data_IF_312941679594
#
_entry.id   IF_312941679594
#
_cell.length_a   1.000
_cell.length_b   1.000
_cell.length_c   1.000
_cell.angle_alpha   90.00
_cell.angle_beta   90.00
_cell.angle_gamma   90.00
#
_symmetry.space_group_name_H-M   'P 1'
#
loop_
_entity.id
_entity.type
_entity.pdbx_description
1 polymer ?
#
# COMPACT_ATOMS: atom_id res chain seq x y z
N UNK A 1 -5.44 27.08 0.54
CA UNK A 1 -3.51 27.62 0.45
C UNK A 1 -3.19 28.19 -0.26
N UNK A 2 -2.76 29.38 -0.63
CA UNK A 2 -2.32 30.37 -1.31
C UNK A 2 -0.96 29.41 -2.15
N UNK A 3 -0.70 29.69 -3.30
CA UNK A 3 0.23 28.40 -3.63
C UNK A 3 1.50 29.49 -3.46
N UNK A 4 2.09 29.62 -2.30
CA UNK A 4 3.48 29.45 -2.15
C UNK A 4 4.70 29.04 -3.24
N UNK A 5 5.36 29.86 -3.56
CA UNK A 5 6.01 29.77 -4.76
C UNK A 5 7.44 29.63 -4.05
N UNK A 6 8.50 28.21 -4.42
CA UNK A 6 9.44 28.24 -4.06
C UNK A 6 10.61 28.58 -4.79
N UNK A 7 11.66 29.57 -3.94
CA UNK A 7 12.56 29.46 -4.98
C UNK A 7 13.67 28.58 -5.43
N UNK A 8 13.58 28.16 -7.00
CA UNK A 8 14.24 26.97 -7.47
C UNK A 8 15.50 26.70 -7.05
N UNK A 9 15.48 25.50 -6.34
CA UNK A 9 16.70 24.38 -5.69
C UNK A 9 16.73 23.35 -6.68
N UNK A 10 18.17 23.24 -7.93
CA UNK A 10 18.23 22.41 -8.85
C UNK A 10 18.68 21.20 -8.71
N UNK A 11 19.44 20.87 -7.17
CA UNK A 11 20.34 19.60 -6.46
C UNK A 11 19.15 18.90 -6.12
N UNK A 12 18.66 18.36 -7.00
CA UNK A 12 17.95 17.15 -6.71
C UNK A 12 19.13 15.98 -6.58
N UNK A 13 19.90 15.87 -6.97
CA UNK A 13 20.61 14.41 -7.28
C UNK A 13 21.53 14.36 -6.17
N UNK A 14 21.66 15.07 -5.29
CA UNK A 14 22.49 15.71 -3.91
C UNK A 14 21.34 15.12 -2.94
N UNK A 15 20.32 14.33 -2.93
CA UNK A 15 19.19 14.26 -2.13
C UNK A 15 20.13 12.54 -1.42
N UNK A 16 20.71 12.33 0.23
CA UNK A 16 20.77 11.15 0.29
C UNK A 16 19.21 10.47 0.48
N UNK A 17 18.36 10.81 0.63
CA UNK A 17 16.84 10.08 0.37
C UNK A 17 16.78 9.55 -1.17
N UNK A 18 17.11 10.48 -1.95
CA UNK A 18 17.00 9.70 -3.68
C UNK A 18 18.29 8.96 -3.91
N UNK A 19 18.75 8.87 -3.10
CA UNK A 19 20.34 8.20 -3.52
C UNK A 19 20.10 6.44 -3.20
N UNK A 20 19.58 6.68 -1.44
CA UNK A 20 19.08 5.91 -0.75
C UNK A 20 17.95 4.60 -1.84
N UNK A 21 16.63 5.43 -2.00
CA UNK A 21 15.62 4.55 -3.12
C UNK A 21 16.10 4.47 -4.18
N UNK A 22 17.35 4.56 -5.10
CA UNK A 22 17.79 4.29 -6.07
C UNK A 22 18.52 2.42 -5.74
N UNK A 23 19.46 3.18 -4.53
CA UNK A 23 19.85 1.59 -4.10
C UNK A 23 19.18 0.54 -3.33
N UNK A 24 17.88 0.94 -2.92
CA UNK A 24 16.66 -0.32 -2.30
C UNK A 24 15.63 -0.10 -3.63
N UNK A 25 15.98 0.36 -5.07
CA UNK A 25 15.24 -0.39 -6.00
C UNK A 25 15.96 -1.17 -6.77
N UNK A 26 17.32 -1.17 -6.37
CA UNK A 26 18.27 -2.21 -7.36
C UNK A 26 18.14 -3.22 -6.40
N UNK A 27 18.21 -3.44 -5.11
CA UNK A 27 18.11 -4.51 -4.40
C UNK A 27 16.83 -5.01 -4.55
N UNK A 28 15.38 -4.35 -4.67
CA UNK A 28 14.26 -4.81 -5.14
C UNK A 28 14.61 -5.96 -6.20
N UNK A 29 15.06 -5.08 -6.98
CA UNK A 29 15.28 -6.17 -8.83
C UNK A 29 16.18 -7.29 -8.63
N UNK A 30 16.87 -7.36 -7.63
CA UNK A 30 17.47 -8.53 -7.48
C UNK A 30 16.81 -9.48 -6.69
N UNK A 31 16.23 -9.11 -5.34
CA UNK A 31 15.80 -10.00 -4.58
C UNK A 31 14.56 -10.05 -5.21
N UNK A 32 13.71 -9.55 -6.05
CA UNK A 32 12.90 -10.07 -6.64
C UNK A 32 12.74 -10.73 -8.30
N UNK A 33 14.04 -11.18 -8.52
CA UNK A 33 13.92 -11.72 -10.00
C UNK A 33 13.97 -13.35 -9.55
N UNK A 34 13.65 -13.35 -8.90
CA UNK A 34 13.19 -15.40 -8.64
C UNK A 34 11.77 -15.42 -7.97
N UNK A 35 10.84 -14.62 -8.06
CA UNK A 35 9.70 -14.43 -7.53
C UNK A 35 8.75 -15.21 -8.85
N UNK A 36 8.46 -16.24 -8.28
CA UNK A 36 7.46 -17.38 -9.12
C UNK A 36 6.35 -15.99 -9.69
N UNK A 37 5.74 -15.19 -8.47
CA UNK A 37 3.87 -14.33 -8.93
C UNK A 37 4.84 -13.24 -9.83
N UNK A 38 4.61 -13.30 -10.64
CA UNK A 38 4.72 -11.82 -11.91
C UNK A 38 3.56 -10.65 -10.78
N UNK A 39 2.84 -10.66 -10.65
CA UNK A 39 2.06 -9.73 -10.12
C UNK A 39 2.51 -9.04 -8.83
N UNK A 40 3.20 -9.86 -7.94
CA UNK A 40 4.33 -9.62 -7.01
C UNK A 40 5.08 -8.81 -7.53
N UNK A 41 6.25 -9.03 -8.32
CA UNK A 41 7.17 -9.12 -8.80
C UNK A 41 7.09 -7.57 -9.35
N UNK A 42 6.53 -7.66 -10.60
CA UNK A 42 6.25 -6.63 -10.94
C UNK A 42 5.94 -5.17 -10.52
N UNK A 43 4.43 -5.43 -9.28
CA UNK A 43 4.49 -3.97 -8.88
C UNK A 43 5.01 -3.66 -7.54
N UNK A 44 6.34 -5.06 -7.56
CA UNK A 44 7.36 -4.65 -6.13
C UNK A 44 7.89 -3.55 -6.76
N UNK A 45 8.63 -3.77 -7.59
CA UNK A 45 9.70 -3.06 -8.59
C UNK A 45 8.93 -2.26 -9.23
N UNK A 46 7.71 -1.86 -10.22
CA UNK A 46 7.55 -0.28 -10.11
C UNK A 46 7.29 0.36 -8.48
N UNK A 47 6.70 0.22 -7.76
CA UNK A 47 6.82 0.82 -6.68
C UNK A 47 8.15 1.45 -5.67
N UNK A 48 8.96 0.09 -6.00
CA UNK A 48 10.61 0.94 -5.63
C UNK A 48 10.90 1.78 -6.45
N UNK A 49 11.05 1.93 -7.71
CA UNK A 49 11.27 2.83 -8.81
C UNK A 49 10.30 4.05 -8.53
N UNK A 50 9.34 4.03 -8.20
CA UNK A 50 7.83 5.34 -7.74
C UNK A 50 8.48 5.76 -6.74
N UNK A 51 9.55 5.21 -5.23
CA UNK A 51 10.12 6.25 -4.45
C UNK A 51 10.71 7.11 -5.24
N UNK A 52 11.76 6.51 -5.95
CA UNK A 52 12.64 7.89 -6.16
C UNK A 52 12.04 8.89 -7.60
N UNK A 53 11.46 8.57 -8.14
CA UNK A 53 11.18 9.30 -9.36
C UNK A 53 10.17 10.12 -8.80
N UNK A 54 9.19 10.23 -7.43
CA UNK A 54 8.06 10.91 -6.69
C UNK A 54 9.39 11.74 -6.11
N UNK A 55 10.41 11.02 -5.48
CA UNK A 55 11.15 12.24 -4.37
C UNK A 55 11.94 13.31 -5.52
N UNK A 56 12.37 12.17 -6.81
CA UNK A 56 13.03 13.67 -7.48
C UNK A 56 11.84 14.51 -8.19
N UNK A 57 10.79 14.25 -8.49
CA UNK A 57 9.67 15.33 -8.95
C UNK A 57 9.62 16.01 -7.81
N UNK A 58 9.53 16.00 -6.68
CA UNK A 58 8.97 16.94 -5.06
C UNK A 58 10.54 17.99 -5.03
N UNK A 59 11.33 17.85 -5.57
CA UNK A 59 12.59 18.82 -5.86
C UNK A 59 12.84 19.51 -6.73
N UNK A 60 12.16 19.39 -8.11
CA UNK A 60 12.13 19.82 -9.38
C UNK A 60 10.99 20.64 -9.12
N UNK A 61 9.38 20.47 -8.82
CA UNK A 61 8.59 21.29 -8.25
C UNK A 61 8.73 22.41 -8.04
N UNK A 62 8.10 23.73 -8.37
CA UNK A 62 7.86 25.23 -7.91
C UNK A 62 7.04 25.69 -6.63
N UNK A 63 6.14 24.37 -6.57
CA UNK A 63 4.80 24.62 -5.56
C UNK A 63 4.94 23.68 -4.32
N UNK A 64 5.07 24.52 -2.73
CA UNK A 64 5.12 23.63 -1.59
C UNK A 64 4.31 22.39 -2.34
N UNK A 65 2.64 22.81 -2.28
CA UNK A 65 1.31 21.54 -2.57
C UNK A 65 1.95 20.96 -3.33
N UNK A 66 2.60 20.75 -4.26
CA UNK A 66 3.30 20.15 -5.42
C UNK A 66 4.23 18.99 -4.73
N UNK A 67 4.76 19.71 -3.82
CA UNK A 67 6.40 18.88 -3.39
C UNK A 67 5.39 17.86 -2.57
N UNK A 68 4.93 18.78 -1.54
CA UNK A 68 4.02 17.80 -0.46
C UNK A 68 3.65 16.45 -0.98
N UNK A 69 2.51 16.66 -2.41
CA UNK A 69 2.11 15.55 -2.65
C UNK A 69 2.45 14.48 -3.33
N UNK A 70 4.05 15.20 -4.09
CA UNK A 70 4.99 13.87 -4.68
C UNK A 70 5.90 13.18 -3.34
N UNK A 71 5.71 13.96 -2.31
CA UNK A 71 6.73 13.07 -1.04
C UNK A 71 5.07 12.59 -0.36
N UNK A 72 4.09 12.82 -0.58
CA UNK A 72 3.18 12.09 0.32
C UNK A 72 3.06 10.47 -1.02
N UNK A 73 3.09 10.75 -2.21
CA UNK A 73 3.38 9.83 -3.21
C UNK A 73 4.53 8.57 -3.04
N UNK A 74 5.79 9.21 -2.69
CA UNK A 74 7.04 8.42 -2.12
C UNK A 74 6.41 7.87 -1.16
N UNK A 75 6.06 8.40 0.00
CA UNK A 75 5.28 7.05 1.30
C UNK A 75 4.18 6.51 0.51
N UNK A 76 3.53 6.81 0.22
CA UNK A 76 2.75 5.84 -0.82
C UNK A 76 2.97 4.09 -1.31
N UNK A 77 4.52 4.61 -2.26
CA UNK A 77 5.15 3.71 -2.42
C UNK A 77 5.95 2.76 -1.86
N UNK A 78 6.47 3.47 -0.74
CA UNK A 78 7.20 3.04 0.28
C UNK A 78 5.85 1.93 0.75
N UNK A 79 4.77 2.43 1.30
CA UNK A 79 3.79 1.28 2.01
C UNK A 79 3.49 -0.11 1.14
N UNK A 80 3.45 0.41 0.09
CA UNK A 80 3.26 -0.41 -1.34
C UNK A 80 4.38 -1.81 -1.26
N UNK A 81 5.63 -1.11 -0.92
CA UNK A 81 6.82 -2.11 -1.01
C UNK A 81 6.43 -3.11 -0.27
N UNK A 82 6.47 -2.31 1.20
CA UNK A 82 6.34 -3.28 2.86
C UNK A 82 5.30 -3.67 2.65
N UNK A 83 4.04 -3.71 2.35
CA UNK A 83 2.98 -4.94 1.76
C UNK A 83 3.44 -5.68 0.92
N UNK A 84 4.07 -6.17 -0.17
CA UNK A 84 4.33 -6.58 -1.09
C UNK A 84 5.78 -7.47 -0.49
N UNK A 85 6.57 -6.96 0.12
CA UNK A 85 7.32 -7.64 0.48
C UNK A 85 7.07 -9.06 1.33
N UNK A 86 5.90 -8.21 2.64
CA UNK A 86 5.16 -9.07 3.57
C UNK A 86 4.46 -10.07 2.73
N UNK A 87 3.65 -9.81 1.57
CA UNK A 87 2.87 -10.99 0.66
C UNK A 87 4.07 -11.99 0.04
N UNK A 88 5.23 -11.51 -0.29
CA UNK A 88 6.61 -12.53 -0.71
C UNK A 88 6.96 -13.76 0.41
N UNK A 89 7.28 -13.09 1.14
CA UNK A 89 7.10 -13.49 3.03
C UNK A 89 6.30 -14.81 3.30
N UNK A 90 5.22 -14.17 3.15
CA UNK A 90 3.90 -14.95 3.26
C UNK A 90 3.62 -16.46 2.66
N UNK A 91 4.19 -16.15 1.45
CA UNK A 91 3.94 -16.98 0.13
C UNK A 91 5.45 -17.30 -0.16
N UNK A 92 6.40 -17.52 0.78
CA UNK A 92 7.63 -18.30 0.90
C UNK A 92 8.39 -17.88 -1.11
N UNK A 93 8.58 -16.83 -1.11
CA UNK A 93 9.16 -16.14 -2.17
C UNK A 93 10.37 -15.64 -1.88
N UNK A 94 10.38 -15.34 -0.74
CA UNK A 94 11.39 -14.28 0.44
C UNK A 94 11.55 -15.09 1.61
N UNK A 95 13.13 -15.31 1.69
CA UNK A 95 13.35 -15.85 3.15
C UNK A 95 13.45 -14.30 4.39
N UNK A 96 13.15 -15.01 5.56
CA UNK A 96 13.31 -13.88 6.56
C UNK A 96 13.93 -13.14 6.96
N UNK A 97 15.13 -13.70 6.82
CA UNK A 97 16.53 -12.63 6.63
C UNK A 97 16.69 -11.55 5.59
N UNK A 98 16.11 -11.91 4.18
CA UNK A 98 15.91 -11.36 3.49
C UNK A 98 14.78 -10.27 3.33
N UNK A 99 13.18 -10.52 3.42
CA UNK A 99 12.49 -9.85 4.34
C UNK A 99 13.10 -8.77 4.98
N UNK A 100 13.60 -9.53 6.35
CA UNK A 100 13.76 -8.20 6.87
C UNK A 100 15.09 -6.56 6.45
N UNK A 101 15.72 -7.23 5.89
CA UNK A 101 16.95 -6.66 5.12
C UNK A 101 16.21 -5.32 4.35
N UNK A 102 15.41 -5.99 3.75
CA UNK A 102 14.85 -4.51 2.53
C UNK A 102 13.48 -4.33 3.28
N UNK A 103 12.96 -5.31 4.17
CA UNK A 103 11.89 -3.96 5.39
C UNK A 103 12.60 -2.90 5.92
N UNK A 104 13.72 -3.05 6.68
CA UNK A 104 14.96 -1.95 7.84
C UNK A 104 14.91 -0.79 5.94
N UNK A 105 15.63 -0.94 5.14
CA UNK A 105 15.75 0.11 3.95
C UNK A 105 14.58 0.56 3.79
N UNK A 106 12.91 0.09 3.37
CA UNK A 106 12.10 0.52 3.38
C UNK A 106 11.49 1.59 4.56
N UNK A 107 11.54 1.18 5.87
CA UNK A 107 11.55 2.09 7.35
C UNK A 107 12.76 3.04 6.86
N UNK A 108 13.97 2.85 6.87
CA UNK A 108 14.93 4.13 6.83
C UNK A 108 14.52 5.32 5.70
N UNK A 109 13.83 4.97 4.55
CA UNK A 109 13.17 5.71 3.25
C UNK A 109 11.95 5.88 3.68
N UNK A 110 10.86 5.45 4.70
CA UNK A 110 9.75 6.35 4.91
C UNK A 110 10.04 7.29 6.06
N UNK A 111 11.43 6.50 7.31
CA UNK A 111 11.71 8.16 7.99
C UNK A 111 12.20 8.84 7.68
N UNK A 112 12.90 8.70 6.60
CA UNK A 112 13.55 10.13 5.79
C UNK A 112 12.78 10.99 5.12
N UNK A 113 11.86 10.35 4.10
CA UNK A 113 10.78 10.43 3.35
C UNK A 113 9.44 11.91 4.47
N UNK A 114 9.44 11.17 5.47
CA UNK A 114 8.80 11.61 6.87
C UNK A 114 9.12 12.94 7.00
N UNK A 115 10.44 13.02 7.16
CA UNK A 115 11.76 14.19 7.84
C UNK A 115 12.10 15.34 6.55
N UNK A 116 11.56 15.35 5.21
CA UNK A 116 11.38 15.90 4.37
C UNK A 116 10.00 16.78 4.49
N UNK A 117 8.90 15.66 4.53
CA UNK A 117 7.52 16.35 4.96
C UNK A 117 7.56 17.26 5.78
N UNK A 118 8.18 16.96 7.04
CA UNK A 118 7.99 17.86 8.20
C UNK A 118 8.57 18.89 8.14
N UNK A 119 9.72 19.08 7.43
CA UNK A 119 10.40 20.09 6.81
C UNK A 119 9.80 21.11 6.06
N UNK A 120 9.11 20.43 5.33
CA UNK A 120 8.08 21.00 3.93
C UNK A 120 7.27 21.99 5.21
N UNK A 121 6.71 21.07 5.61
CA UNK A 121 5.44 22.16 6.92
C UNK A 121 5.86 23.07 7.34
N UNK A 122 7.21 22.81 8.28
CA UNK A 122 7.44 24.07 9.02
C UNK A 122 8.09 25.27 8.27
N UNK A 123 8.21 25.09 6.95
CA UNK A 123 8.60 26.41 6.56
C UNK A 123 7.32 26.69 5.97
N UNK A 124 6.27 25.96 5.58
CA UNK A 124 4.73 26.76 5.16
C UNK A 124 3.93 27.36 6.01
N UNK A 125 3.94 27.09 7.25
CA UNK A 125 3.25 27.33 8.73
C UNK A 125 3.51 27.89 9.68
N UNK A 126 5.48 28.11 9.94
CA UNK A 126 5.84 28.53 10.62
C UNK A 126 5.05 28.19 12.47
N UNK A 127 4.93 26.69 12.14
CA UNK A 127 4.23 26.46 13.70
C UNK A 127 4.57 24.77 13.50
N UNK A 128 5.20 24.65 15.10
CA UNK A 128 5.71 23.21 15.56
C UNK A 128 4.09 21.90 14.86
N UNK A 129 4.83 21.62 13.79
CA UNK A 129 3.88 20.17 13.33
C UNK A 129 4.02 19.47 14.52
N UNK A 130 2.55 19.24 15.07
CA UNK A 130 2.18 18.17 15.91
C UNK A 130 2.47 16.85 15.69
N UNK A 131 2.97 15.91 16.64
CA UNK A 131 3.58 14.36 16.23
C UNK A 131 3.03 14.05 14.76
N UNK A 132 2.72 14.42 13.93
CA UNK A 132 2.26 12.65 12.84
C UNK A 132 2.82 11.56 13.23
N UNK A 133 2.51 10.54 13.95
CA UNK A 133 2.39 9.19 13.68
C UNK A 133 1.94 8.67 12.70
N UNK A 134 2.93 7.88 11.76
CA UNK A 134 2.60 7.54 10.49
C UNK A 134 2.33 5.76 11.19
N UNK A 135 1.23 5.40 11.83
CA UNK A 135 1.01 4.43 12.13
C UNK A 135 1.32 3.03 11.28
N UNK A 136 2.33 2.04 12.05
CA UNK A 136 2.88 1.03 11.49
C UNK A 136 1.28 0.26 11.06
N UNK A 137 0.91 -0.23 9.95
CA UNK A 137 -0.59 -0.79 9.04
C UNK A 137 -0.42 -1.75 9.73
N UNK A 138 0.79 -2.60 9.94
CA UNK A 138 0.93 -4.14 10.58
C UNK A 138 0.31 -4.51 11.68
N UNK A 139 0.07 -3.77 12.52
CA UNK A 139 -0.31 -3.56 14.24
C UNK A 139 -1.98 -3.29 13.52
N UNK A 140 -2.35 -3.11 12.61
CA UNK A 140 -4.07 -2.80 12.18
C UNK A 140 -4.35 -4.06 12.24
N UNK A 141 -5.46 -4.57 12.84
CA UNK A 141 -6.76 -5.73 12.67
C UNK A 141 -6.79 -5.92 11.37
N UNK A 142 -7.22 -4.45 10.72
CA UNK A 142 -7.48 -4.89 9.36
C UNK A 142 -7.01 -4.87 8.45
N UNK A 143 -5.79 -4.65 8.45
CA UNK A 143 -4.71 -5.00 7.23
C UNK A 143 -4.60 -6.77 7.65
N UNK A 144 -4.36 -6.98 9.03
CA UNK A 144 -3.91 -8.28 8.96
C UNK A 144 -4.99 -9.61 8.68
N UNK A 145 -6.32 -8.94 9.05
CA UNK A 145 -7.53 -9.65 8.30
C UNK A 145 -7.65 -9.52 6.84
N UNK A 146 -7.26 -8.84 6.54
CA UNK A 146 -7.25 -8.77 4.54
C UNK A 146 -5.76 -9.76 4.13
N UNK A 147 -4.96 -9.62 4.85
CA UNK A 147 -3.42 -10.85 4.49
C UNK A 147 -4.64 -12.01 4.66
N UNK A 148 -5.25 -12.42 5.64
CA UNK A 148 -5.86 -13.80 6.19
C UNK A 148 -6.46 -14.39 4.69
N UNK A 149 -7.39 -13.07 4.50
CA UNK A 149 -8.41 -13.09 2.97
C UNK A 149 -7.64 -13.20 2.33
N UNK A 150 -6.13 -12.13 1.46
CA UNK A 150 -5.96 -12.73 0.63
C UNK A 150 -5.17 -14.55 0.51
N UNK A 151 -4.13 -14.73 1.55
CA UNK A 151 -3.92 -16.15 2.17
C UNK A 151 -5.35 -16.93 1.45
N UNK A 152 -6.48 -17.27 1.88
CA UNK A 152 -7.16 -17.96 1.93
C UNK A 152 -8.09 -18.47 -0.02
N UNK A 153 -7.87 -17.10 -0.66
CA UNK A 153 -8.05 -16.95 -2.10
C UNK A 153 -6.96 -17.63 -2.65
N UNK A 154 -5.59 -17.58 -2.10
CA UNK A 154 -4.55 -18.10 -2.89
C UNK A 154 -4.49 -19.63 -2.79
N UNK A 155 -4.80 -19.68 -1.53
CA UNK A 155 -5.05 -21.53 -1.27
C UNK A 155 -6.47 -22.17 -1.97
N UNK A 156 -7.37 -21.65 -2.11
CA UNK A 156 -8.51 -22.12 -3.00
C UNK A 156 -8.30 -21.83 -4.20
N UNK A 157 -7.36 -20.85 -5.06
CA UNK A 157 -6.56 -20.71 -6.51
C UNK A 157 -6.22 -21.88 -6.93
N UNK A 158 -4.90 -21.78 -5.68
CA UNK A 158 -3.99 -22.79 -6.10
C UNK A 158 -4.24 -24.51 -5.96
N UNK A 159 -5.37 -24.61 -5.28
CA UNK A 159 -6.25 -26.15 -5.25
C UNK A 159 -7.22 -26.30 -6.48
N UNK A 160 -7.49 -25.55 -6.89
CA UNK A 160 -8.28 -25.36 -8.44
C UNK A 160 -7.39 -25.61 -9.87
N UNK A 161 -8.16 -26.70 -10.44
CA UNK A 161 -7.94 -27.27 -11.82
C UNK A 161 -7.78 -25.63 -12.78
N UNK A 162 -7.06 -25.58 -13.15
CA UNK A 162 -7.12 -23.85 -14.14
C UNK A 162 -7.28 -24.20 -15.54
N UNK A 163 -7.32 -25.21 -15.77
CA UNK A 163 -8.03 -25.49 -17.32
C UNK A 163 -9.44 -25.29 -17.41
N UNK A 164 -10.36 -25.34 -16.14
CA UNK A 164 -11.52 -24.82 -16.41
C UNK A 164 -11.85 -23.35 -15.76
N UNK A 165 -11.13 -22.58 -15.15
CA UNK A 165 -11.43 -21.27 -14.84
C UNK A 165 -10.06 -20.25 -14.29
N UNK A 166 -9.49 -20.70 -15.74
CA UNK A 166 -7.49 -19.67 -15.36
C UNK A 166 -8.43 -17.70 -15.24
N UNK A 167 -9.13 -17.46 -15.69
CA UNK A 167 -9.66 -16.14 -16.27
C UNK A 167 -10.13 -15.42 -14.73
N UNK A 168 -11.29 -16.31 -14.64
CA UNK A 168 -11.53 -15.96 -12.66
C UNK A 168 -10.48 -16.37 -11.63
N UNK A 169 -9.90 -16.74 -11.83
CA UNK A 169 -8.85 -17.36 -11.23
C UNK A 169 -8.28 -16.37 -10.76
N UNK A 170 -7.32 -16.02 -11.97
CA UNK A 170 -6.33 -14.74 -12.51
C UNK A 170 -7.29 -13.30 -11.80
N UNK A 171 -8.46 -13.34 -11.81
CA UNK A 171 -8.75 -12.08 -11.70
C UNK A 171 -9.04 -11.93 -10.19
N UNK A 172 -9.74 -12.75 -9.36
CA UNK A 172 -9.65 -13.05 -7.50
C UNK A 172 -8.59 -12.67 -7.27
N UNK A 173 -7.64 -13.71 -7.50
CA UNK A 173 -6.13 -13.36 -7.32
C UNK A 173 -5.43 -12.09 -7.06
N UNK A 174 -5.85 -11.02 -8.51
CA UNK A 174 -5.73 -9.82 -8.68
C UNK A 174 -6.11 -8.97 -7.82
N UNK A 175 -7.11 -9.18 -7.64
CA UNK A 175 -8.39 -8.38 -6.33
C UNK A 175 -8.06 -9.10 -5.07
N UNK A 176 -7.71 -10.17 -4.85
CA UNK A 176 -6.83 -10.22 -3.37
C UNK A 176 -5.94 -9.79 -3.17
N UNK A 177 -4.53 -9.37 -3.72
CA UNK A 177 -3.22 -8.62 -3.46
C UNK A 177 -3.90 -7.45 -3.54
N UNK A 178 -4.66 -6.73 -3.72
CA UNK A 178 -4.93 -5.35 -4.04
C UNK A 178 -5.96 -4.75 -3.07
N UNK A 179 -6.46 -5.62 -2.07
CA UNK A 179 -6.61 -5.43 -0.86
C UNK A 179 -5.95 -4.97 0.26
N UNK A 180 -5.10 -5.60 0.97
CA UNK A 180 -3.77 -5.44 1.65
C UNK A 180 -3.62 -3.82 0.98
N UNK A 181 -2.96 -4.10 -0.01
CA UNK A 181 -2.36 -2.94 -0.39
C UNK A 181 -3.04 -1.62 -0.02
N UNK A 182 -4.31 -1.70 -0.95
CA UNK A 182 -4.97 -0.09 -0.72
C UNK A 182 -5.19 -0.39 0.83
N UNK A 183 -5.30 -0.87 1.45
CA UNK A 183 -5.50 -0.87 3.16
C UNK A 183 -3.76 -0.25 3.14
N UNK A 184 -2.85 -0.71 3.79
CA UNK A 184 -1.94 -0.20 4.17
C UNK A 184 -1.19 1.06 3.72
N UNK A 185 -1.71 1.28 2.21
CA UNK A 185 -1.53 2.78 1.58
C UNK A 185 -2.30 3.72 2.23
N UNK A 186 -3.61 3.43 2.33
CA UNK A 186 -4.78 4.17 3.28
C UNK A 186 -4.29 4.98 4.36
N UNK A 187 -3.80 3.49 5.40
CA UNK A 187 -3.32 3.51 6.73
C UNK A 187 -1.74 4.58 7.05
N UNK A 188 -0.98 4.48 5.94
CA UNK A 188 0.46 5.53 5.52
C UNK A 188 -0.20 6.68 4.85
N UNK A 189 -1.11 7.03 4.62
CA UNK A 189 -1.31 8.53 4.05
C UNK A 189 -1.30 9.31 5.23
N UNK A 190 -0.91 10.27 5.14
CA UNK A 190 -0.88 11.72 5.57
C UNK A 190 -2.29 12.32 5.29
N UNK A 191 -2.26 12.48 3.74
CA UNK A 191 -3.72 13.10 3.46
C UNK A 191 -5.07 12.06 3.70
N UNK A 192 -6.12 12.85 4.50
CA UNK A 192 -7.01 12.46 4.94
C UNK A 192 -7.90 11.78 3.85
N UNK A 193 -7.90 12.79 2.57
CA UNK A 193 -8.66 12.54 1.54
C UNK A 193 -8.06 11.50 0.63
N UNK A 194 -7.12 11.38 0.47
CA UNK A 194 -5.97 10.46 -0.20
C UNK A 194 -5.99 8.95 0.57
N UNK A 195 -6.17 9.10 1.51
CA UNK A 195 -6.71 7.88 2.66
C UNK A 195 -8.15 7.04 2.81
N UNK A 196 -9.38 8.14 2.65
CA UNK A 196 -10.37 7.54 2.40
C UNK A 196 -10.67 7.16 0.89
N UNK A 197 -10.14 7.85 0.13
CA UNK A 197 -10.22 7.44 -1.51
C UNK A 197 -9.38 5.98 -1.38
N UNK A 198 -8.55 5.15 -0.69
CA UNK A 198 -7.88 4.55 -0.45
C UNK A 198 -8.71 3.35 0.12
N UNK A 199 -9.58 3.63 1.05
CA UNK A 199 -10.14 2.70 1.38
C UNK A 199 -11.61 2.53 0.57
N UNK A 200 -11.91 3.34 -0.02
CA UNK A 200 -13.06 3.24 -1.25
C UNK A 200 -12.44 2.10 -2.06
N UNK A 201 -11.22 2.43 -2.76
CA UNK A 201 -11.17 1.92 -3.28
C UNK A 201 -10.75 0.28 -2.80
N UNK A 202 -10.03 -0.36 -1.95
CA UNK A 202 -10.55 -1.46 -1.01
C UNK A 202 -11.74 -2.15 -0.67
N UNK A 203 -12.74 -1.24 -0.51
CA UNK A 203 -14.34 -1.74 -0.67
C UNK A 203 -14.87 -2.07 -1.56
N UNK A 204 -14.64 -1.14 -3.14
CA UNK A 204 -14.95 -1.66 -4.02
C UNK A 204 -14.14 -2.81 -4.87
N UNK A 205 -13.33 -2.99 -4.32
CA UNK A 205 -12.78 -4.16 -4.99
C UNK A 205 -12.81 -5.47 -4.46
N UNK A 206 -12.93 -5.76 -2.96
CA UNK A 206 -14.14 -6.51 -1.68
C UNK A 206 -15.18 -6.77 -2.67
N UNK A 207 -15.72 -5.86 -3.25
CA UNK A 207 -17.31 -5.94 -3.57
C UNK A 207 -17.35 -6.84 -5.17
N UNK A 208 -16.18 -6.44 -6.27
CA UNK A 208 -15.61 -7.34 -7.01
C UNK A 208 -15.37 -8.81 -7.45
N UNK A 209 -14.37 -8.76 -6.37
CA UNK A 209 -13.78 -10.23 -5.54
C UNK A 209 -15.46 -10.96 -5.11
N UNK A 210 -16.16 -10.59 -4.45
CA UNK A 210 -17.59 -11.13 -3.90
C UNK A 210 -18.24 -11.83 -5.17
N UNK A 211 -18.19 -10.90 -6.55
CA UNK A 211 -18.81 -11.41 -7.98
C UNK A 211 -18.17 -12.48 -8.47
N UNK A 212 -16.95 -11.89 -8.36
CA UNK A 212 -15.74 -13.20 -8.73
C UNK A 212 -15.73 -14.84 -7.97
N UNK A 213 -15.95 -14.92 -6.85
CA UNK A 213 -16.32 -16.38 -5.56
C UNK A 213 -17.31 -16.52 -6.18
N UNK A 214 -18.42 -15.88 -6.34
CA UNK A 214 -19.77 -16.39 -6.80
C UNK A 214 -19.57 -17.08 -8.41
N UNK A 215 -18.94 -16.41 -9.12
CA UNK A 215 -18.84 -17.33 -10.52
C UNK A 215 -17.75 -18.59 -10.44
N UNK A 216 -16.94 -18.40 -9.48
CA UNK A 216 -16.28 -19.98 -8.87
C UNK A 216 -16.75 -20.66 -8.36
N UNK A 217 -17.71 -20.40 -7.44
CA UNK A 217 -19.00 -21.53 -7.13
C UNK A 217 -19.80 -21.69 -7.74
N UNK A 218 -20.53 -21.48 -8.72
CA UNK A 218 -20.82 -22.30 -10.01
C UNK A 218 -20.47 -23.12 -11.09
N UNK A 219 -19.19 -23.00 -10.87
CA UNK A 219 -18.33 -23.41 -11.73
C UNK A 219 -17.67 -24.76 -11.24
N UNK A 220 -16.99 -24.65 -10.03
CA UNK A 220 -16.43 -25.84 -9.02
C UNK A 220 -17.48 -25.98 -7.84
N UNK A 221 -18.15 -26.77 -7.84
CA UNK A 221 -18.70 -27.60 -7.10
C UNK A 221 -18.30 -27.97 -5.80
N UNK A 222 -17.12 -28.18 -5.85
CA UNK A 222 -16.51 -28.94 -4.55
C UNK A 222 -16.02 -28.52 -3.84
N UNK A 223 -16.20 -26.68 -3.66
CA UNK A 223 -15.35 -26.21 -3.30
C UNK A 223 -16.28 -25.33 -2.03
N UNK A 224 -17.55 -25.41 -2.17
CA UNK A 224 -18.74 -24.90 -1.26
C UNK A 224 -18.27 -24.50 0.15
N UNK A 225 -17.48 -25.17 0.85
CA UNK A 225 -17.20 -25.04 2.10
C UNK A 225 -16.24 -23.92 2.35
N UNK A 226 -15.16 -23.68 1.29
CA UNK A 226 -13.64 -22.94 1.39
C UNK A 226 -14.33 -21.87 0.79
N UNK A 227 -15.02 -21.20 -0.03
CA UNK A 227 -15.79 -20.55 -0.52
C UNK A 227 -17.08 -19.48 0.17
N UNK A 228 -17.10 -20.37 1.34
CA UNK A 228 -18.34 -20.04 2.16
C UNK A 228 -17.07 -19.10 3.16
N UNK A 229 -16.24 -19.77 3.72
CA UNK A 229 -15.19 -19.22 4.83
C UNK A 229 -14.67 -17.77 3.85
N UNK A 230 -13.91 -18.02 3.45
CA UNK A 230 -13.86 -17.01 2.25
C UNK A 230 -14.71 -15.77 2.44
N UNK A 231 -15.97 -15.81 2.23
CA UNK A 231 -17.08 -14.84 2.12
C UNK A 231 -16.73 -14.48 3.27
N UNK A 232 -16.92 -15.00 4.32
CA UNK A 232 -17.26 -14.72 5.70
C UNK A 232 -15.98 -13.70 6.20
N UNK A 233 -14.21 -14.37 5.61
CA UNK A 233 -13.19 -13.47 5.96
C UNK A 233 -13.83 -12.00 4.93
N UNK A 234 -14.05 -11.87 3.89
CA UNK A 234 -14.04 -11.40 3.23
C UNK A 234 -15.15 -10.08 4.07
N UNK A 235 -16.61 -10.81 4.45
CA UNK A 235 -17.73 -9.99 4.87
C UNK A 235 -16.73 -9.16 6.12
N UNK A 236 -16.01 -9.75 7.09
CA UNK A 236 -15.23 -9.36 7.95
C UNK A 236 -14.27 -7.84 7.97
N UNK A 237 -13.61 -8.25 6.66
CA UNK A 237 -12.64 -7.23 6.43
C UNK A 237 -13.66 -5.73 5.85
N UNK A 238 -14.72 -6.02 5.31
CA UNK A 238 -15.88 -4.80 5.14
C UNK A 238 -15.92 -4.27 6.07
N UNK A 239 -16.40 -5.40 7.92
CA UNK A 239 -17.32 -4.71 8.35
C UNK A 239 -16.02 -3.71 9.32
N UNK A 240 -14.64 -3.98 9.37
CA UNK A 240 -13.31 -3.07 9.73
C UNK A 240 -13.30 -2.09 8.91
N UNK A 241 -13.04 -2.27 7.82
CA UNK A 241 -13.36 -0.92 6.77
C UNK A 241 -14.46 0.25 7.29
N UNK A 242 -15.48 -0.27 7.37
CA UNK A 242 -16.65 0.39 8.01
C UNK A 242 -16.08 1.03 9.04
N UNK A 243 -16.27 0.24 10.01
CA UNK A 243 -15.70 0.97 11.45
C UNK A 243 -14.54 1.61 11.31
N UNK A 244 -13.26 1.55 10.33
CA UNK A 244 -11.90 2.63 10.57
C UNK A 244 -13.09 3.80 9.61
N UNK A 245 -13.51 3.80 8.73
CA UNK A 245 -14.58 5.02 8.57
C UNK A 245 -15.22 5.70 9.23
N UNK A 246 -16.00 5.30 9.78
CA UNK A 246 -17.02 5.96 11.23
C UNK A 246 -15.89 6.56 11.94
N UNK A 247 -14.79 5.91 12.39
CA UNK A 247 -13.90 6.53 13.63
C UNK A 247 -13.11 7.79 12.84
N UNK A 248 -12.68 7.69 11.40
CA UNK A 248 -12.52 8.74 10.47
C UNK A 248 -13.08 10.06 10.65
N UNK A 249 -14.69 9.41 10.83
CA UNK A 249 -15.54 10.26 10.52
C UNK A 249 -15.73 11.38 11.99
N UNK A 250 -15.67 10.59 12.59
CA UNK A 250 -15.73 11.37 14.40
C UNK A 250 -14.78 12.34 14.10
N UNK A 251 -13.26 12.27 13.91
CA UNK A 251 -12.18 12.65 13.95
C UNK A 251 -12.18 14.17 13.36
N UNK A 252 -12.68 13.99 12.01
CA UNK A 252 -12.60 15.34 11.09
C UNK A 252 -13.46 16.21 11.89
N UNK A 253 -14.84 15.53 12.45
CA UNK A 253 -16.09 16.47 12.86
C UNK A 253 -15.29 17.74 14.10
N UNK A 254 -14.46 16.87 14.40
CA UNK A 254 -13.90 17.31 15.84
C UNK A 254 -12.83 18.44 15.43
N UNK A 255 -12.23 18.14 14.74
CA UNK A 255 -11.30 19.54 14.02
C UNK A 255 -11.76 21.18 13.07
N UNK A 256 -12.85 20.48 12.70
CA UNK A 256 -13.70 21.08 11.95
C UNK A 256 -14.70 22.53 12.92
N UNK A 257 -14.09 22.29 14.11
CA UNK A 257 -15.22 22.95 15.95
C UNK A 257 -14.17 23.83 16.55
N UNK A 258 -13.06 23.80 15.96
CA UNK A 258 -11.59 24.24 16.88
C UNK A 258 -11.37 25.30 15.38
#
# INVERSE_FOLDING_TARGET
MQALRKQYNNNSRKSMVYTKSLSFAKDVYATSEHFPDLVIREKLRESAISIGTNIAQSRVTMYHAKEFNYLNGALLCISQCRTLLQLALVRGFLMYEEFQEAECKAVELLKMSFTLIKRLEQYVTNIEVEKWMVEDFRQSHLYNRSIDLMQTIYWLVDSVDFEINYEIAEEAYRLAINNPLFIATGIGQLNVKVRIKKFNEAKDNLGKLSRYLRQFNKTACNNRAELKAIEECRIQVVKLLNSYFGRLKSSNTIEQVK
#
